data_IF_873957980333
#
_entry.id   IF_873957980333
#
_cell.length_a   1.000
_cell.length_b   1.000
_cell.length_c   1.000
_cell.angle_alpha   90.00
_cell.angle_beta   90.00
_cell.angle_gamma   90.00
#
_symmetry.space_group_name_H-M   'P 1'
#
loop_
_entity.id
_entity.type
_entity.pdbx_description
1 polymer ?
#
# COMPACT_ATOMS: atom_id res chain seq x y z
N UNK A 1 -14.99 -12.92 2.89
CA UNK A 1 -15.35 -12.74 1.46
C UNK A 1 -15.83 -12.64 0.99
N UNK A 2 -16.55 -12.16 0.00
CA UNK A 2 -17.69 -12.77 -0.72
C UNK A 2 -16.83 -12.50 -2.38
N UNK A 3 -16.50 -11.72 -2.93
CA UNK A 3 -15.47 -11.60 -4.09
C UNK A 3 -14.14 -11.26 -3.71
N UNK A 4 -13.29 -11.53 -5.03
CA UNK A 4 -12.06 -10.63 -5.20
C UNK A 4 -11.41 -10.63 -6.75
N UNK A 5 -10.67 -10.35 -6.84
CA UNK A 5 -10.32 -9.98 -8.06
C UNK A 5 -8.94 -9.34 -8.10
N UNK A 6 -8.01 -9.84 -8.52
CA UNK A 6 -6.58 -9.45 -9.01
C UNK A 6 -6.08 -9.27 -10.35
N UNK A 7 -5.70 -8.10 -10.89
CA UNK A 7 -5.73 -8.23 -12.60
C UNK A 7 -4.22 -7.46 -12.61
N UNK A 8 -3.27 -8.09 -12.69
CA UNK A 8 -2.07 -7.28 -12.81
C UNK A 8 -2.32 -6.74 -14.47
N UNK A 9 -1.68 -5.68 -14.24
CA UNK A 9 -1.32 -4.64 -15.84
C UNK A 9 -0.80 -3.69 -15.35
N UNK A 10 -0.15 -3.51 -16.94
CA UNK A 10 1.07 -2.25 -16.69
C UNK A 10 0.74 -0.61 -17.41
N UNK A 11 -0.77 -1.02 -18.06
CA UNK A 11 -1.36 0.17 -18.58
C UNK A 11 -2.78 -0.13 -18.50
N UNK A 12 -3.88 0.69 -18.77
CA UNK A 12 -5.14 0.99 -18.67
C UNK A 12 -5.86 0.79 -17.68
N UNK A 13 -5.41 0.42 -16.38
CA UNK A 13 -5.86 0.88 -15.15
C UNK A 13 -7.32 1.82 -15.25
N UNK A 14 -7.00 2.89 -15.83
CA UNK A 14 -8.21 3.96 -15.33
C UNK A 14 -9.27 3.69 -16.37
N UNK A 15 -9.40 2.87 -17.16
CA UNK A 15 -10.26 2.15 -18.34
C UNK A 15 -10.82 0.89 -17.26
N UNK A 16 -9.65 0.04 -17.07
CA UNK A 16 -10.72 -1.35 -16.46
C UNK A 16 -10.89 -1.19 -15.02
N UNK A 17 -10.53 -0.48 -14.06
CA UNK A 17 -11.61 0.17 -12.55
C UNK A 17 -12.90 -0.31 -12.64
N UNK A 18 -13.23 0.31 -13.03
CA UNK A 18 -14.70 0.88 -13.16
C UNK A 18 -15.69 -0.59 -13.52
N UNK A 19 -15.16 -1.32 -14.85
CA UNK A 19 -15.56 -2.47 -14.93
C UNK A 19 -15.38 -3.64 -14.64
N UNK A 20 -14.12 -3.50 -13.52
CA UNK A 20 -13.15 -4.54 -12.65
C UNK A 20 -14.31 -4.61 -11.49
N UNK A 21 -14.69 -3.12 -10.49
CA UNK A 21 -15.44 -2.97 -10.05
C UNK A 21 -17.04 -3.84 -9.77
N UNK A 22 -17.57 -3.48 -11.08
CA UNK A 22 -18.88 -3.86 -11.60
C UNK A 22 -18.93 -5.48 -11.47
N UNK A 23 -17.56 -6.27 -11.98
CA UNK A 23 -17.43 -7.72 -11.83
C UNK A 23 -17.52 -8.18 -10.80
N UNK A 24 -16.69 -7.51 -10.10
CA UNK A 24 -16.63 -7.79 -8.16
C UNK A 24 -17.85 -7.86 -7.65
N UNK A 25 -18.80 -7.08 -8.11
CA UNK A 25 -19.96 -6.92 -7.41
C UNK A 25 -20.97 -7.75 -8.05
N UNK A 26 -21.43 -7.48 -9.25
CA UNK A 26 -21.84 -8.76 -9.65
C UNK A 26 -21.56 -10.40 -8.78
N UNK A 27 -20.48 -10.59 -8.92
CA UNK A 27 -19.78 -12.05 -8.87
C UNK A 27 -19.96 -12.05 -7.49
N UNK A 28 -20.34 -11.34 -6.32
CA UNK A 28 -20.45 -11.04 -5.08
C UNK A 28 -22.02 -11.08 -5.21
N UNK A 29 -22.77 -11.06 -5.58
CA UNK A 29 -24.58 -11.16 -5.51
C UNK A 29 -24.95 -9.70 -4.62
N UNK A 30 -23.93 -8.68 -4.68
CA UNK A 30 -24.40 -7.68 -3.93
C UNK A 30 -24.51 -6.51 -4.00
N UNK A 31 -25.82 -5.46 -4.05
CA UNK A 31 -26.10 -3.78 -4.82
C UNK A 31 -25.03 -3.27 -4.38
N UNK A 32 -24.44 -2.16 -4.78
CA UNK A 32 -23.59 -0.66 -4.27
C UNK A 32 -24.80 -0.34 -3.63
N UNK A 33 -25.73 -0.13 -3.18
CA UNK A 33 -26.65 0.34 -1.91
C UNK A 33 -26.64 -0.37 -0.93
N UNK A 34 -26.09 -1.31 -0.66
CA UNK A 34 -25.72 -2.02 0.15
C UNK A 34 -23.74 -2.10 0.87
N UNK A 35 -23.37 -1.52 0.25
CA UNK A 35 -22.12 -0.67 0.68
C UNK A 35 -21.89 -0.38 1.80
N UNK A 36 -21.79 -0.39 2.60
CA UNK A 36 -21.70 0.99 3.90
C UNK A 36 -19.76 1.79 3.99
N UNK A 37 -19.27 1.36 3.63
CA UNK A 37 -17.94 1.80 2.89
C UNK A 37 -16.59 1.38 1.86
N UNK A 38 -16.10 2.12 1.41
CA UNK A 38 -14.97 1.99 0.44
C UNK A 38 -13.51 1.82 1.52
N UNK A 39 -12.85 1.11 1.05
CA UNK A 39 -11.58 0.80 1.46
C UNK A 39 -10.31 1.35 0.30
N UNK A 40 -9.88 2.22 0.39
CA UNK A 40 -8.87 2.50 -0.61
C UNK A 40 -6.93 2.49 -0.46
N UNK A 41 -6.56 2.31 -1.14
CA UNK A 41 -4.63 2.23 -0.48
C UNK A 41 -4.80 4.04 -0.81
N UNK A 42 -3.85 4.31 0.23
CA UNK A 42 -3.05 5.77 -0.23
C UNK A 42 -1.65 5.79 -0.51
N UNK A 43 -1.26 4.95 -0.56
CA UNK A 43 0.22 4.70 -0.55
C UNK A 43 0.79 3.97 0.39
N UNK A 44 2.49 3.46 0.51
CA UNK A 44 3.38 4.67 -0.87
C UNK A 44 3.39 3.41 -1.92
N UNK A 45 3.44 4.03 -3.24
CA UNK A 45 3.35 3.45 -5.05
C UNK A 45 3.38 4.03 -5.97
N UNK A 46 3.00 3.96 -7.44
CA UNK A 46 3.04 5.14 -8.49
C UNK A 46 2.13 5.92 -7.99
N UNK A 47 2.35 6.92 -8.46
CA UNK A 47 2.22 8.52 -8.35
C UNK A 47 0.47 8.18 -9.29
N UNK A 48 0.43 7.97 -10.30
CA UNK A 48 -0.77 8.00 -11.10
C UNK A 48 -1.65 6.77 -10.72
N UNK A 49 -1.22 5.88 -10.33
CA UNK A 49 -2.17 4.56 -9.89
C UNK A 49 -2.92 4.97 -8.64
N UNK A 50 -2.38 5.89 -7.49
CA UNK A 50 -2.76 6.47 -6.35
C UNK A 50 -3.73 7.37 -6.49
N UNK A 51 -3.55 8.38 -7.69
CA UNK A 51 -4.46 9.43 -8.14
C UNK A 51 -5.86 8.71 -8.56
N UNK A 52 -5.31 7.66 -9.89
CA UNK A 52 -6.91 6.93 -10.17
C UNK A 52 -7.68 6.14 -9.34
N UNK A 53 -7.23 5.92 -8.50
CA UNK A 53 -7.70 4.56 -7.32
C UNK A 53 -8.37 5.68 -6.29
N UNK A 54 -8.12 6.50 -5.95
CA UNK A 54 -8.32 7.48 -4.85
C UNK A 54 -9.82 7.98 -5.38
N UNK A 55 -9.23 9.13 -6.47
CA UNK A 55 -10.25 9.53 -7.44
C UNK A 55 -11.63 8.71 -7.86
N UNK A 56 -11.69 6.95 -8.06
CA UNK A 56 -12.08 6.69 -7.84
C UNK A 56 -13.09 6.04 -6.78
N UNK A 57 -12.39 5.51 -5.79
CA UNK A 57 -12.75 5.54 -4.59
C UNK A 57 -13.98 6.60 -3.70
N UNK A 58 -13.49 7.84 -3.96
CA UNK A 58 -14.50 8.69 -3.34
C UNK A 58 -15.05 9.30 -4.41
N UNK A 59 -14.96 9.05 -5.54
CA UNK A 59 -16.21 9.46 -6.89
C UNK A 59 -17.25 8.61 -6.44
N UNK A 60 -17.16 6.92 -6.15
CA UNK A 60 -17.92 6.04 -5.66
C UNK A 60 -18.82 6.49 -3.93
N UNK A 61 -17.69 6.54 -3.41
CA UNK A 61 -17.71 6.95 -1.81
C UNK A 61 -18.89 8.13 -1.82
N UNK A 62 -18.90 9.22 -2.62
CA UNK A 62 -19.73 10.19 -3.10
C UNK A 62 -21.31 10.06 -3.10
N UNK A 63 -21.20 9.09 -4.53
CA UNK A 63 -22.24 8.67 -5.28
C UNK A 63 -23.23 7.94 -4.49
N UNK A 64 -22.85 6.76 -3.49
CA UNK A 64 -23.58 6.40 -2.59
C UNK A 64 -23.27 6.67 -1.41
N UNK A 65 -23.12 8.02 -0.73
CA UNK A 65 -23.11 8.71 0.61
C UNK A 65 -22.31 8.19 1.56
N UNK A 66 -21.45 7.14 1.50
CA UNK A 66 -20.74 6.09 1.97
C UNK A 66 -19.29 6.88 1.94
N UNK A 67 -18.53 6.39 3.25
CA UNK A 67 -17.39 6.88 3.78
C UNK A 67 -16.22 5.98 3.03
N UNK A 68 -15.33 6.71 2.54
CA UNK A 68 -13.98 6.38 2.11
C UNK A 68 -12.42 6.12 3.08
N UNK A 69 -12.01 5.20 3.04
CA UNK A 69 -11.37 4.82 4.22
C UNK A 69 -9.90 4.38 3.74
N UNK A 70 -9.35 5.61 3.79
CA UNK A 70 -7.61 4.80 3.55
C UNK A 70 -6.26 4.29 4.21
N UNK A 71 -6.11 3.11 3.37
CA UNK A 71 -5.32 2.02 4.23
C UNK A 71 -3.84 2.34 3.55
N UNK A 72 -2.80 2.26 4.26
CA UNK A 72 -1.11 2.52 3.83
C UNK A 72 -1.16 0.95 3.14
N UNK A 73 -0.40 0.96 2.23
CA UNK A 73 0.26 0.01 1.05
C UNK A 73 1.06 -0.93 2.13
N UNK A 74 2.33 -0.11 2.74
CA UNK A 74 2.77 -0.80 3.72
C UNK A 74 2.55 -1.81 5.11
N UNK A 75 1.14 -0.86 5.35
CA UNK A 75 -0.03 -1.70 6.49
C UNK A 75 -0.39 -2.73 5.87
N UNK A 76 -1.07 -2.03 4.82
CA UNK A 76 -1.85 -3.51 4.30
C UNK A 76 -0.88 -4.87 3.77
N UNK A 77 0.36 -4.96 3.57
CA UNK A 77 1.06 -5.84 3.67
C UNK A 77 1.80 -6.74 4.64
N UNK A 78 1.45 -5.87 6.16
CA UNK A 78 1.93 -6.56 7.17
C UNK A 78 1.35 -6.96 7.86
N UNK A 79 -0.70 -6.50 7.85
CA UNK A 79 -1.64 -7.11 8.45
C UNK A 79 -1.49 -8.56 8.45
N UNK A 80 -1.20 -9.20 7.67
CA UNK A 80 -1.58 -10.66 7.51
C UNK A 80 -0.49 -11.64 8.69
N UNK A 81 0.63 -10.59 8.66
CA UNK A 81 1.75 -11.20 9.67
C UNK A 81 1.95 -10.70 10.93
N UNK A 82 2.17 -11.90 11.99
CA UNK A 82 2.35 -11.45 13.09
C UNK A 82 3.79 -11.06 13.97
N UNK A 83 4.08 -10.81 15.52
CA UNK A 83 5.75 -10.43 15.82
C UNK A 83 6.04 -8.79 14.71
N UNK A 84 7.40 -9.23 15.05
CA UNK A 84 8.00 -8.18 14.25
C UNK A 84 8.26 -8.46 12.58
N UNK A 85 7.15 -7.34 11.91
CA UNK A 85 7.50 -7.07 10.52
C UNK A 85 7.90 -5.63 9.87
N UNK A 86 8.89 -6.00 8.76
CA UNK A 86 9.12 -4.88 8.12
C UNK A 86 8.69 -4.93 6.72
N UNK A 87 7.83 -4.04 6.53
CA UNK A 87 6.84 -3.75 4.92
C UNK A 87 8.16 -2.70 4.06
N UNK A 88 8.43 -3.72 3.15
CA UNK A 88 9.51 -2.70 2.41
C UNK A 88 8.80 -2.98 0.50
N UNK A 89 8.98 -1.70 0.19
CA UNK A 89 8.36 -2.21 -1.36
C UNK A 89 9.30 -1.29 -2.25
N UNK A 90 9.71 -1.72 -3.32
CA UNK A 90 11.08 -1.18 -4.21
C UNK A 90 9.98 0.15 -5.06
N UNK A 91 11.13 1.38 -4.49
CA UNK A 91 10.69 2.72 -4.97
C UNK A 91 11.16 2.78 -6.40
N UNK A 92 11.92 2.17 -6.62
CA UNK A 92 12.94 2.35 -7.61
C UNK A 92 14.19 3.52 -7.41
N UNK A 93 14.69 3.49 -8.44
CA UNK A 93 15.80 4.89 -8.63
C UNK A 93 17.09 4.42 -7.08
N UNK A 94 16.86 3.19 -6.92
CA UNK A 94 17.65 2.68 -5.70
C UNK A 94 17.30 3.45 -4.22
N UNK A 95 16.19 3.24 -4.23
CA UNK A 95 15.03 3.42 -3.24
C UNK A 95 14.25 2.51 -2.71
N UNK A 96 14.20 2.43 -1.40
CA UNK A 96 13.00 1.55 -1.14
C UNK A 96 12.07 2.42 0.32
N UNK A 97 10.70 1.69 -0.42
CA UNK A 97 9.87 2.52 1.14
C UNK A 97 9.62 1.54 1.92
N UNK A 98 9.74 1.77 3.52
CA UNK A 98 9.93 1.09 4.16
C UNK A 98 8.91 1.44 5.66
N UNK A 99 8.09 0.47 5.99
CA UNK A 99 7.60 0.23 7.67
C UNK A 99 7.84 -0.59 8.42
N UNK A 100 8.40 -0.63 9.77
CA UNK A 100 8.27 -1.10 10.85
C UNK A 100 6.75 -1.51 11.78
N UNK A 101 6.33 -2.78 11.77
CA UNK A 101 5.20 -3.17 12.63
C UNK A 101 5.53 -4.43 13.62
N UNK A 102 4.93 -4.18 14.74
CA UNK A 102 4.73 -4.98 15.75
C UNK A 102 3.20 -5.55 16.45
N UNK A 103 3.12 -6.65 15.64
CA UNK A 103 1.98 -7.30 15.97
C UNK A 103 0.82 -6.09 15.46
N UNK A 104 0.73 -5.80 14.28
CA UNK A 104 0.10 -5.18 13.14
C UNK A 104 0.11 -3.76 13.77
N UNK A 105 0.43 -3.38 15.06
CA UNK A 105 0.82 -2.16 14.92
C UNK A 105 2.20 -1.13 14.87
N UNK A 106 1.66 0.15 14.38
CA UNK A 106 3.15 0.64 12.89
C UNK A 106 4.40 1.34 14.47
N UNK A 107 5.08 0.61 14.60
CA UNK A 107 6.40 0.94 15.33
C UNK A 107 6.80 2.62 15.06
N UNK A 108 7.56 2.30 13.62
CA UNK A 108 8.18 3.66 12.72
C UNK A 108 7.02 4.79 11.88
N UNK A 109 7.42 5.72 11.55
CA UNK A 109 6.73 5.74 10.24
C UNK A 109 7.66 5.64 9.12
N UNK A 110 6.46 5.61 8.15
CA UNK A 110 6.79 5.07 6.91
C UNK A 110 7.86 6.36 6.25
N UNK A 111 8.77 6.00 5.54
CA UNK A 111 9.89 6.38 5.11
C UNK A 111 10.55 5.62 3.45
N UNK A 112 10.99 6.84 2.71
CA UNK A 112 11.65 6.27 1.93
C UNK A 112 13.59 6.57 1.80
N UNK A 113 14.12 5.61 1.60
CA UNK A 113 15.68 5.41 2.38
C UNK A 113 16.10 4.46 1.04
N UNK A 114 17.15 5.12 0.43
CA UNK A 114 18.36 3.98 -0.36
C UNK A 114 18.81 2.90 0.52
N UNK A 115 18.76 1.65 -0.25
CA UNK A 115 18.79 0.23 0.37
C UNK A 115 19.79 0.16 1.60
N UNK A 116 21.04 0.67 1.55
CA UNK A 116 22.11 0.44 2.62
C UNK A 116 21.76 1.54 3.64
N UNK A 117 20.77 2.56 3.35
CA UNK A 117 20.59 3.70 5.08
C UNK A 117 19.12 2.47 5.19
N UNK A 118 18.35 2.30 4.90
CA UNK A 118 17.67 0.95 5.02
C UNK A 118 17.81 0.14 5.58
N UNK A 119 18.95 -0.74 5.40
CA UNK A 119 19.75 -1.75 6.19
C UNK A 119 20.21 -1.21 7.46
N UNK A 120 20.84 -0.42 7.40
CA UNK A 120 21.72 -0.03 9.05
C UNK A 120 20.21 0.27 9.77
N UNK A 121 18.97 0.77 9.37
CA UNK A 121 17.67 1.49 10.10
C UNK A 121 16.87 -0.30 10.58
N UNK A 122 17.23 -0.31 9.54
CA UNK A 122 16.23 -2.24 10.08
C UNK A 122 17.36 -2.92 11.26
N UNK A 123 18.69 -2.85 11.20
CA UNK A 123 18.99 -3.16 12.05
C UNK A 123 19.50 -2.50 13.18
N UNK A 124 19.10 -1.42 13.34
CA UNK A 124 18.77 -0.85 14.73
C UNK A 124 17.33 -1.34 15.58
N UNK A 125 16.53 -1.78 14.49
CA UNK A 125 15.17 -1.75 14.66
C UNK A 125 14.89 -3.35 15.53
N UNK A 126 15.53 -3.84 14.65
CA UNK A 126 15.41 -5.47 14.43
C UNK A 126 15.95 -6.07 15.87
N UNK A 127 17.24 -5.35 16.37
CA UNK A 127 17.89 -5.82 17.60
C UNK A 127 18.45 -7.37 16.66
N UNK A 128 18.37 -8.40 18.18
CA UNK A 128 18.86 -10.07 18.13
C UNK A 128 17.81 -10.85 17.99
N UNK A 129 16.15 -9.70 17.29
CA UNK A 129 14.71 -10.86 17.20
C UNK A 129 14.47 -11.09 16.16
N UNK A 130 13.68 -12.27 15.68
CA UNK A 130 13.34 -12.46 14.69
C UNK A 130 12.75 -11.42 13.57
N UNK A 131 13.07 -11.18 12.62
CA UNK A 131 12.13 -10.08 11.57
C UNK A 131 11.71 -10.73 10.58
N UNK A 132 10.64 -10.85 10.16
CA UNK A 132 10.15 -10.80 8.80
C UNK A 132 10.08 -9.55 7.85
N UNK A 133 10.43 -10.01 6.40
CA UNK A 133 10.22 -9.11 5.54
C UNK A 133 9.48 -9.49 4.11
N UNK A 134 8.66 -8.03 4.24
CA UNK A 134 7.35 -8.70 3.57
C UNK A 134 7.50 -7.30 2.28
N UNK A 135 6.65 -7.35 0.84
CA UNK A 135 6.93 -6.72 -0.45
C UNK A 135 7.57 -6.74 -1.22
N UNK A 136 7.47 -6.18 -2.37
CA UNK A 136 8.66 -6.43 -3.80
C UNK A 136 9.99 -5.76 -3.38
N UNK A 137 10.31 -4.69 -2.24
CA UNK A 137 11.12 -4.91 -1.52
C UNK A 137 12.31 -5.12 -0.68
N UNK A 138 11.97 -5.89 -0.45
CA UNK A 138 12.31 -7.15 0.88
C UNK A 138 13.59 -8.10 0.23
N UNK A 139 13.84 -8.34 -0.53
CA UNK A 139 14.67 -9.34 -1.35
C UNK A 139 16.43 -8.21 -1.74
N UNK A 140 15.79 -6.35 -1.76
CA UNK A 140 16.85 -5.80 -1.68
C UNK A 140 17.43 -5.76 -0.33
N UNK A 141 16.63 -6.08 0.76
CA UNK A 141 17.73 -6.08 2.07
C UNK A 141 17.58 -6.80 3.33
N UNK A 142 17.64 -8.09 2.28
CA UNK A 142 17.56 -9.99 2.87
C UNK A 142 19.15 -10.18 3.45
N UNK A 143 20.11 -9.45 2.54
CA UNK A 143 21.45 -9.33 3.21
C UNK A 143 22.05 -8.66 4.24
N UNK A 144 21.09 -7.77 4.86
CA UNK A 144 21.82 -6.80 5.65
C UNK A 144 21.10 -7.38 6.95
N UNK A 145 19.96 -8.61 6.95
CA UNK A 145 19.67 -9.42 8.52
C UNK A 145 19.68 -10.56 7.86
N UNK A 146 20.67 -11.44 8.68
CA UNK A 146 21.42 -13.14 8.40
C UNK A 146 20.00 -13.81 8.83
N UNK A 147 19.26 -13.31 9.81
CA UNK A 147 17.96 -14.36 10.48
C UNK A 147 16.40 -13.84 10.25
N UNK A 148 16.81 -12.73 9.09
CA UNK A 148 15.38 -12.27 8.31
C UNK A 148 14.35 -12.83 7.80
N UNK A 149 13.37 -13.44 7.62
CA UNK A 149 12.72 -14.35 6.92
C UNK A 149 12.16 -13.29 5.67
N UNK A 150 11.92 -13.80 4.66
CA UNK A 150 10.89 -12.93 3.86
C UNK A 150 9.55 -14.23 3.39
N UNK A 151 8.56 -13.26 3.94
CA UNK A 151 7.41 -13.75 3.60
C UNK A 151 6.97 -13.18 2.22
N UNK A 152 6.40 -14.28 1.29
CA UNK A 152 5.98 -14.26 -0.21
C UNK A 152 4.58 -13.20 -0.49
N UNK A 153 4.79 -11.96 -0.42
CA UNK A 153 4.15 -11.26 -0.78
C UNK A 153 4.70 -9.43 -0.87
N UNK A 154 4.26 -9.68 -2.47
CA UNK A 154 4.82 -8.69 -3.47
C UNK A 154 4.06 -7.43 -3.15
N UNK A 155 2.89 -7.44 -3.12
CA UNK A 155 1.35 -6.58 -3.17
C UNK A 155 0.53 -6.66 -1.95
N UNK A 156 0.10 -5.27 -1.89
CA UNK A 156 -1.10 -5.46 -0.30
C UNK A 156 -2.20 -6.24 -0.97
N UNK A 157 -2.92 -7.15 -0.20
CA UNK A 157 -3.87 -8.03 -0.98
C UNK A 157 -5.17 -7.26 -0.23
N UNK A 158 -6.12 -7.32 -0.89
CA UNK A 158 -7.51 -6.48 -1.17
C UNK A 158 -8.04 -7.18 0.01
N UNK A 159 -8.28 -7.64 0.55
CA UNK A 159 -8.96 -8.65 1.65
C UNK A 159 -8.44 -8.27 3.15
N UNK A 160 -7.21 -7.60 3.21
CA UNK A 160 -5.80 -6.64 3.91
C UNK A 160 -6.41 -5.46 4.21
N UNK A 161 -6.43 -4.79 2.75
CA UNK A 161 -7.33 -3.33 2.69
C UNK A 161 -8.78 -3.57 3.55
N UNK A 162 -9.55 -4.77 2.89
CA UNK A 162 -10.85 -4.71 3.19
C UNK A 162 -11.39 -4.34 4.93
N UNK A 163 -10.38 -5.61 5.48
CA UNK A 163 -10.24 -5.72 6.70
C UNK A 163 -9.92 -4.60 7.48
N UNK A 164 -8.93 -3.98 7.60
CA UNK A 164 -8.10 -2.49 7.94
C UNK A 164 -9.18 -1.46 7.95
N UNK A 165 -10.09 -1.38 6.49
CA UNK A 165 -10.34 -0.15 5.90
C UNK A 165 -11.86 -0.47 7.12
N UNK A 166 -12.39 -1.59 7.65
CA UNK A 166 -13.70 -2.39 7.76
C UNK A 166 -13.60 -2.03 9.56
N UNK A 167 -13.15 -1.59 10.45
CA UNK A 167 -12.61 -1.59 11.82
C UNK A 167 -12.16 -0.07 11.77
N UNK A 168 -11.71 0.62 10.85
CA UNK A 168 -11.03 1.82 11.57
C UNK A 168 -11.68 3.35 11.28
N UNK A 169 -11.93 4.36 12.07
CA UNK A 169 -12.65 5.14 11.89
C UNK A 169 -12.37 5.95 10.31
N UNK A 170 -12.95 6.11 9.96
CA UNK A 170 -13.24 7.26 8.82
C UNK A 170 -12.50 8.55 8.55
N UNK A 171 -12.07 8.62 8.15
CA UNK A 171 -11.12 9.62 8.04
C UNK A 171 -10.82 10.18 6.48
N UNK A 172 -11.51 10.96 5.44
CA UNK A 172 -11.06 11.52 4.19
C UNK A 172 -9.48 10.83 4.10
N UNK A 173 -9.73 10.48 2.95
CA UNK A 173 -8.26 9.57 2.50
C UNK A 173 -7.09 10.50 1.70
N UNK A 174 -5.96 10.95 1.82
CA UNK A 174 -5.20 11.85 1.66
C UNK A 174 -4.07 10.93 0.79
N UNK A 175 -3.57 11.07 -0.16
CA UNK A 175 -2.60 10.26 -0.33
C UNK A 175 -1.28 10.35 0.06
N UNK A 176 -0.39 9.03 0.23
CA UNK A 176 0.61 9.15 1.50
C UNK A 176 2.24 9.02 -0.23
N UNK A 177 2.30 10.52 -0.04
CA UNK A 177 3.64 11.14 -1.07
C UNK A 177 5.02 10.61 -0.16
N UNK A 178 5.75 9.51 -0.15
CA UNK A 178 7.20 10.20 0.60
C UNK A 178 8.41 10.46 -0.34
N UNK A 179 8.07 10.42 -1.70
CA UNK A 179 8.93 10.87 -2.69
C UNK A 179 8.20 11.80 -3.09
N UNK A 180 8.85 13.33 -3.58
CA UNK A 180 8.80 14.24 -4.38
C UNK A 180 7.99 13.46 -5.87
N UNK A 181 7.02 14.16 -6.76
CA UNK A 181 6.73 13.35 -8.02
C UNK A 181 8.01 14.06 -9.04
N UNK A 182 8.27 12.48 -9.68
CA UNK A 182 9.17 12.68 -11.21
C UNK A 182 8.94 13.54 -12.32
N UNK A 183 7.60 14.10 -11.82
CA UNK A 183 7.53 15.38 -13.11
C UNK A 183 8.66 16.35 -12.98
N UNK A 184 9.17 16.92 -14.20
CA UNK A 184 9.93 17.89 -14.24
C UNK A 184 9.28 18.75 -14.79
N UNK A 185 9.16 20.44 -14.98
CA UNK A 185 8.65 21.01 -15.32
C UNK A 185 9.19 21.53 -16.94
N UNK A 186 9.24 22.51 -18.00
CA UNK A 186 9.44 22.57 -19.43
C UNK A 186 10.73 23.53 -19.11
N UNK A 187 12.21 22.58 -19.23
CA UNK A 187 13.74 23.24 -19.09
C UNK A 187 14.06 22.26 -17.93
N UNK A 188 13.66 21.45 -17.87
CA UNK A 188 14.23 20.26 -17.21
C UNK A 188 14.32 20.85 -15.40
N UNK A 189 13.41 21.78 -14.81
CA UNK A 189 13.85 22.10 -13.25
C UNK A 189 12.91 20.93 -12.44
N UNK A 190 13.31 20.16 -11.02
CA UNK A 190 12.34 20.18 -10.66
C UNK A 190 11.59 20.91 -9.84
N UNK A 191 10.21 20.15 -9.80
CA UNK A 191 9.27 21.15 -9.07
C UNK A 191 10.08 21.05 -7.37
N UNK A 192 9.18 22.08 -6.85
CA UNK A 192 9.48 22.22 -5.44
C UNK A 192 8.99 21.67 -4.55
N UNK A 193 9.32 20.86 -3.41
CA UNK A 193 8.98 19.96 -2.67
C UNK A 193 7.82 20.16 -1.50
#
# INVERSE_FOLDING_TARGET
MLACRVEPMARGHQERLAPLVAEVMAQAGVAFDQLDRVGVTIGPGSFTGLRVGLAFAKGLGAALSIPVVGVGVLEALAQPLSGTVVAVLDARRDQVYLQAFSDGAAVSAPDALPPGTAAARLAELAGAGEVTLVGSGAPLLAGALPHATIAAADHADPVAVAQIAAVRRPVPPRPLYLRAPDAKLPGGRNLPA
#
